data_IF_398816689000
#
_entry.id   IF_398816689000
#
_cell.length_a   1.000
_cell.length_b   1.000
_cell.length_c   1.000
_cell.angle_alpha   90.00
_cell.angle_beta   90.00
_cell.angle_gamma   90.00
#
_symmetry.space_group_name_H-M   'P 1'
#
loop_
_entity.id
_entity.type
_entity.pdbx_description
1 polymer ?
#
# COMPACT_ATOMS: atom_id res chain seq x y z
N UNK A 1 -9.06 -7.80 6.63
CA UNK A 1 -8.84 -6.90 5.91
C UNK A 1 -7.25 -6.24 5.75
N UNK A 2 -7.69 -5.03 4.79
CA UNK A 2 -6.15 -4.69 4.43
C UNK A 2 -4.94 -4.33 5.59
N UNK A 3 -5.64 -4.02 6.67
CA UNK A 3 -4.33 -3.95 7.75
C UNK A 3 -3.77 -5.03 8.25
N UNK A 4 -4.66 -6.33 8.38
CA UNK A 4 -4.16 -7.05 8.59
C UNK A 4 -3.24 -8.13 8.28
N UNK A 5 -2.80 -7.47 6.79
CA UNK A 5 -1.23 -8.23 6.01
C UNK A 5 -0.41 -7.09 6.42
N UNK A 6 -0.62 -5.82 6.92
CA UNK A 6 0.52 -5.28 7.54
C UNK A 6 0.98 -5.77 8.81
N UNK A 7 0.01 -5.87 9.46
CA UNK A 7 0.46 -6.18 10.79
C UNK A 7 1.38 -7.66 10.91
N UNK A 8 0.67 -8.84 9.92
CA UNK A 8 1.33 -10.02 9.77
C UNK A 8 2.74 -9.81 8.62
N UNK A 9 3.25 -8.59 7.98
CA UNK A 9 4.37 -8.58 7.12
C UNK A 9 5.19 -7.60 8.62
N UNK A 10 4.83 -7.18 9.42
CA UNK A 10 5.30 -6.20 10.67
C UNK A 10 5.99 -7.72 11.51
N UNK A 11 5.09 -8.53 11.68
CA UNK A 11 5.07 -9.49 12.91
C UNK A 11 6.28 -10.76 12.25
N UNK A 12 6.43 -10.41 10.74
CA UNK A 12 7.05 -11.57 10.24
C UNK A 12 8.89 -10.49 9.52
N UNK A 13 8.88 -9.62 10.40
CA UNK A 13 10.21 -8.78 9.80
C UNK A 13 10.18 -8.30 8.22
N UNK A 14 9.44 -8.54 7.41
CA UNK A 14 8.96 -8.68 6.29
C UNK A 14 8.09 -6.93 5.32
N UNK A 15 8.19 -6.19 6.54
CA UNK A 15 7.64 -4.73 6.02
C UNK A 15 8.53 -4.56 4.80
N UNK A 16 9.68 -3.94 4.90
CA UNK A 16 10.95 -3.36 4.08
C UNK A 16 11.50 -4.46 3.42
N UNK A 17 10.48 -4.81 2.49
CA UNK A 17 11.07 -6.25 2.15
C UNK A 17 9.68 -5.72 0.82
N UNK A 18 8.85 -5.38 1.19
CA UNK A 18 7.66 -5.57 0.12
C UNK A 18 7.20 -3.69 0.21
N UNK A 19 6.93 -3.25 -1.10
CA UNK A 19 5.94 -2.20 -1.24
C UNK A 19 4.83 -2.87 -0.96
N UNK A 20 3.88 -1.86 -0.28
CA UNK A 20 2.40 -2.62 -0.06
C UNK A 20 1.48 -1.12 -0.75
N UNK A 21 0.52 -1.60 -1.43
CA UNK A 21 -0.39 -0.63 -1.77
C UNK A 21 -1.63 -1.25 -1.33
N UNK A 22 -2.81 -0.21 -1.06
CA UNK A 22 -4.00 -0.42 -1.05
C UNK A 22 -4.88 -0.28 -2.18
N UNK A 23 -6.54 -0.56 -2.24
CA UNK A 23 -7.41 -0.15 -3.34
C UNK A 23 -8.57 -0.76 -3.27
N UNK A 24 -9.78 -0.46 -3.67
CA UNK A 24 -10.79 -0.54 -3.69
C UNK A 24 -11.84 0.63 -3.32
N UNK A 25 -13.06 1.04 -3.78
CA UNK A 25 -13.76 2.58 -3.24
C UNK A 25 -13.75 3.05 -1.78
N UNK A 26 -13.36 2.24 -0.54
CA UNK A 26 -13.60 2.80 0.52
C UNK A 26 -12.26 3.29 0.71
N UNK A 27 -10.94 3.53 -0.18
CA UNK A 27 -9.61 3.52 0.16
C UNK A 27 -9.42 5.13 0.53
N UNK A 28 -8.83 5.75 1.13
CA UNK A 28 -8.20 6.81 0.98
C UNK A 28 -6.93 6.93 1.66
N UNK A 29 -6.52 7.90 1.30
CA UNK A 29 -5.00 8.07 1.93
C UNK A 29 -5.21 8.36 3.29
N UNK A 30 -5.97 8.80 4.60
CA UNK A 30 -5.99 8.33 5.73
C UNK A 30 -5.56 7.28 5.95
N UNK A 31 -6.58 6.23 5.02
CA UNK A 31 -6.47 4.96 6.07
C UNK A 31 -5.03 4.31 5.25
N UNK A 32 -4.66 4.42 4.19
CA UNK A 32 -3.24 3.89 3.98
C UNK A 32 -2.14 4.74 4.86
N UNK A 33 -2.31 5.96 5.51
CA UNK A 33 -1.64 6.24 6.84
C UNK A 33 -1.96 5.27 7.50
N UNK A 34 -2.88 5.11 7.94
CA UNK A 34 -3.15 4.71 9.00
C UNK A 34 -2.66 3.13 9.09
N UNK A 35 -2.94 2.31 7.78
CA UNK A 35 -2.25 1.03 8.27
C UNK A 35 -1.04 1.05 7.74
N UNK A 36 0.00 2.29 7.45
CA UNK A 36 1.35 2.21 7.00
C UNK A 36 1.72 1.39 5.74
N UNK A 37 0.52 1.73 5.08
CA UNK A 37 0.88 1.25 3.54
C UNK A 37 2.02 2.46 2.79
N UNK A 38 2.53 1.93 1.25
CA UNK A 38 3.32 2.48 0.59
C UNK A 38 2.35 3.79 -0.09
N UNK A 39 1.09 3.01 -0.55
CA UNK A 39 -0.21 4.53 -1.20
C UNK A 39 -1.22 3.42 -1.60
N UNK A 40 -2.13 4.21 -1.99
CA UNK A 40 -3.19 3.91 -3.26
C UNK A 40 -3.12 4.58 -4.09
N UNK A 41 -4.20 4.24 -5.48
CA UNK A 41 -4.63 4.94 -6.19
C UNK A 41 -6.39 4.40 -6.39
N UNK A 42 -7.06 5.93 -6.93
CA UNK A 42 -8.35 5.74 -7.40
C UNK A 42 -9.03 4.66 -8.47
N UNK A 43 -7.90 4.50 -9.43
CA UNK A 43 -7.99 3.88 -10.48
C UNK A 43 -7.25 3.09 -11.01
N UNK A 44 -7.54 1.95 -12.57
CA UNK A 44 -6.09 1.11 -12.59
C UNK A 44 -5.28 1.81 -13.23
N UNK A 45 -5.24 3.64 -13.80
CA UNK A 45 -3.98 4.30 -14.98
C UNK A 45 -3.48 4.06 -13.75
N UNK A 46 -3.99 5.13 -12.70
CA UNK A 46 -3.32 5.71 -11.53
C UNK A 46 -2.35 4.74 -10.60
N UNK A 47 -3.15 3.90 -10.48
CA UNK A 47 -2.09 2.11 -9.64
C UNK A 47 -1.00 2.10 -10.62
N UNK A 48 -0.78 1.82 -11.93
CA UNK A 48 0.10 2.18 -12.91
C UNK A 48 1.41 2.93 -12.37
N UNK A 49 0.84 4.21 -12.70
CA UNK A 49 1.95 5.06 -12.01
C UNK A 49 2.37 5.42 -10.84
N UNK A 50 2.07 5.15 -10.08
CA UNK A 50 2.31 4.75 -8.25
C UNK A 50 3.26 4.11 -8.47
N UNK A 51 3.10 2.48 -9.08
CA UNK A 51 3.76 1.45 -8.38
C UNK A 51 4.73 2.15 -9.25
N UNK A 52 4.76 2.41 -10.43
CA UNK A 52 6.65 2.67 -11.28
C UNK A 52 6.81 4.15 -10.31
N UNK A 53 6.45 4.47 -9.82
CA UNK A 53 7.22 5.80 -9.02
C UNK A 53 7.48 5.04 -7.46
N UNK A 54 7.07 3.94 -7.25
CA UNK A 54 7.95 3.51 -5.91
C UNK A 54 8.84 2.49 -6.04
N UNK A 55 8.89 2.08 -7.63
CA UNK A 55 10.01 0.71 -7.89
C UNK A 55 11.09 1.65 -8.32
N UNK A 56 10.91 3.27 -8.43
CA UNK A 56 12.19 4.13 -8.88
C UNK A 56 13.29 4.30 -7.90
N UNK A 57 14.07 4.33 -8.53
CA UNK A 57 15.38 4.22 -7.43
C UNK A 57 15.82 5.96 -7.04
#
# INVERSE_FOLDING_TARGET
GQKKIIEILKERNMLDRFKVILGGAPVTNSWVAECNADGFAENAIDAVKLVSSLLEK
#
